data_IF_410741887559
#
_entry.id   IF_410741887559
#
_cell.length_a   1.000
_cell.length_b   1.000
_cell.length_c   1.000
_cell.angle_alpha   90.00
_cell.angle_beta   90.00
_cell.angle_gamma   90.00
#
_symmetry.space_group_name_H-M   'P 1'
#
loop_
_entity.id
_entity.type
_entity.pdbx_description
1 polymer ?
#
# COMPACT_ATOMS: atom_id res chain seq x y z
N UNK A 1 -14.55 -13.23 12.10
CA UNK A 1 -14.29 -13.08 13.68
C UNK A 1 -14.39 -11.37 13.42
N UNK A 2 -14.95 -10.53 14.53
CA UNK A 2 -14.87 -9.23 14.23
C UNK A 2 -13.74 -8.96 15.12
N UNK A 3 -12.72 -7.92 13.94
CA UNK A 3 -11.33 -7.29 14.81
C UNK A 3 -11.40 -5.73 14.93
N UNK A 4 -10.81 -5.37 15.98
CA UNK A 4 -10.67 -3.70 16.73
C UNK A 4 -9.71 -3.37 15.83
N UNK A 5 -9.67 -2.27 15.96
CA UNK A 5 -8.68 -1.28 15.66
C UNK A 5 -7.11 -1.55 15.95
N UNK A 6 -7.53 -1.59 17.45
CA UNK A 6 -6.16 -1.90 18.03
C UNK A 6 -5.57 -3.26 17.30
N UNK A 7 -6.52 -4.46 17.56
CA UNK A 7 -6.01 -5.61 17.43
C UNK A 7 -5.09 -6.02 15.99
N UNK A 8 -6.20 -4.76 14.99
CA UNK A 8 -5.52 -4.66 13.62
C UNK A 8 -3.53 -4.19 13.78
N UNK A 9 -4.09 -3.49 14.66
CA UNK A 9 -2.36 -2.41 14.37
C UNK A 9 -1.60 -3.54 14.93
N UNK A 10 -1.88 -4.02 15.85
CA UNK A 10 -0.51 -5.07 16.50
C UNK A 10 -1.02 -6.10 15.85
N UNK A 11 -1.52 -6.54 15.06
CA UNK A 11 -1.33 -7.83 13.91
C UNK A 11 -0.33 -7.32 13.13
N UNK A 12 -0.61 -6.15 12.12
CA UNK A 12 0.04 -5.73 11.16
C UNK A 12 1.73 -5.26 11.70
N UNK A 13 1.96 -5.16 12.95
CA UNK A 13 3.21 -4.74 13.10
C UNK A 13 3.41 -6.13 14.11
N UNK A 14 3.17 -6.84 14.36
CA UNK A 14 3.39 -8.26 15.09
C UNK A 14 3.79 -8.97 13.75
N UNK A 15 3.21 -9.06 12.71
CA UNK A 15 3.65 -10.13 11.35
C UNK A 15 5.00 -9.67 10.81
N UNK A 16 5.15 -8.19 10.61
CA UNK A 16 6.23 -7.31 10.24
C UNK A 16 7.50 -7.64 11.37
N UNK A 17 7.41 -7.52 12.06
CA UNK A 17 8.62 -7.95 13.17
C UNK A 17 8.48 -9.34 12.96
N UNK A 18 8.02 -10.00 12.83
CA UNK A 18 8.35 -11.76 12.86
C UNK A 18 9.01 -11.96 10.98
N UNK A 19 8.89 -10.95 10.67
CA UNK A 19 9.73 -10.59 9.00
C UNK A 19 11.00 -10.01 9.01
N UNK A 20 11.45 -9.52 10.78
CA UNK A 20 12.53 -9.13 10.98
C UNK A 20 12.70 -7.53 10.95
N UNK A 21 11.46 -6.87 10.92
CA UNK A 21 11.40 -5.49 10.70
C UNK A 21 11.75 -4.49 12.12
N UNK A 22 11.67 -3.47 12.24
CA UNK A 22 11.83 -2.61 13.47
C UNK A 22 10.33 -1.80 13.15
N UNK A 23 9.39 -1.45 14.36
CA UNK A 23 8.67 -0.74 14.38
C UNK A 23 8.98 0.62 15.01
N UNK A 24 9.27 1.75 13.58
CA UNK A 24 9.84 3.01 13.83
C UNK A 24 8.53 4.07 14.19
N UNK A 25 7.40 3.81 14.92
CA UNK A 25 6.94 4.40 15.34
C UNK A 25 5.72 5.37 14.33
N UNK A 26 4.45 6.18 14.76
CA UNK A 26 3.64 7.29 13.99
C UNK A 26 5.36 8.47 14.47
N UNK A 27 5.07 9.30 13.07
CA UNK A 27 5.54 10.64 13.16
C UNK A 27 4.48 11.66 13.13
N UNK A 28 4.67 13.23 13.51
CA UNK A 28 3.90 14.14 13.32
C UNK A 28 2.95 13.72 12.57
N UNK A 29 1.54 14.19 12.24
CA UNK A 29 0.91 14.58 10.98
C UNK A 29 1.27 15.52 10.43
N UNK A 30 1.94 16.56 10.85
CA UNK A 30 2.34 17.81 10.34
C UNK A 30 3.78 17.46 9.75
N UNK A 31 3.91 17.82 8.62
CA UNK A 31 5.04 17.25 7.74
C UNK A 31 6.46 17.99 7.88
N UNK A 32 7.70 17.46 8.07
CA UNK A 32 9.00 17.88 8.23
C UNK A 32 9.54 19.00 7.84
N UNK A 33 8.75 19.52 6.68
CA UNK A 33 8.91 20.44 5.47
C UNK A 33 10.17 19.60 4.50
N UNK A 34 10.70 18.50 4.27
CA UNK A 34 11.15 17.88 3.45
C UNK A 34 10.76 17.12 2.70
N UNK A 35 9.63 17.36 2.00
CA UNK A 35 8.43 17.08 0.83
C UNK A 35 7.71 18.01 0.27
N UNK A 36 8.07 19.52 0.99
CA UNK A 36 7.08 20.22 0.56
C UNK A 36 6.01 20.24 0.61
N UNK A 37 5.27 19.40 1.42
CA UNK A 37 4.20 19.04 1.89
C UNK A 37 3.31 19.09 3.37
N UNK A 38 2.32 19.90 3.53
CA UNK A 38 2.22 20.69 5.15
C UNK A 38 1.68 19.47 6.10
N UNK A 39 1.15 18.12 5.51
CA UNK A 39 0.64 16.86 6.17
C UNK A 39 1.07 15.69 5.70
N UNK A 40 1.69 14.92 6.35
CA UNK A 40 2.02 13.19 6.08
C UNK A 40 1.00 12.91 4.94
N UNK A 41 0.91 12.60 3.82
CA UNK A 41 0.09 12.05 3.04
C UNK A 41 -0.05 10.46 2.90
N UNK A 42 1.34 9.93 3.82
CA UNK A 42 1.49 8.52 3.56
C UNK A 42 2.81 7.80 4.68
N UNK A 43 2.73 7.14 4.62
CA UNK A 43 4.00 6.89 5.85
C UNK A 43 5.11 6.75 5.53
N UNK A 44 5.86 6.85 4.16
CA UNK A 44 7.02 7.03 3.60
C UNK A 44 7.76 8.05 3.60
N UNK A 45 7.34 9.16 3.74
CA UNK A 45 7.33 10.78 3.36
C UNK A 45 8.32 11.05 5.06
N UNK A 46 8.10 10.94 5.83
CA UNK A 46 9.58 10.94 7.01
C UNK A 46 10.69 9.55 6.34
N UNK A 47 10.29 8.95 5.51
CA UNK A 47 11.74 7.79 5.56
C UNK A 47 12.37 8.25 3.87
N UNK A 48 11.84 9.44 3.40
CA UNK A 48 12.65 9.73 2.01
C UNK A 48 14.06 9.92 1.55
N UNK A 49 14.39 10.63 3.11
CA UNK A 49 16.38 10.42 2.63
C UNK A 49 16.77 9.09 2.86
N UNK A 50 16.64 8.03 3.40
CA UNK A 50 16.34 6.85 3.73
C UNK A 50 16.09 5.37 2.23
N UNK A 51 15.36 6.09 1.83
CA UNK A 51 14.84 5.50 0.58
C UNK A 51 15.74 6.10 -1.01
N UNK A 52 16.35 7.00 -0.34
CA UNK A 52 17.75 7.68 -1.09
C UNK A 52 18.94 7.25 -1.11
N UNK A 53 18.75 6.18 0.05
CA UNK A 53 20.28 5.75 0.17
C UNK A 53 20.98 5.93 1.44
N UNK A 54 20.44 6.97 2.35
CA UNK A 54 21.00 7.09 3.55
C UNK A 54 20.74 6.31 4.51
N UNK A 55 21.68 5.81 4.97
CA UNK A 55 21.54 4.54 6.25
C UNK A 55 20.58 4.77 7.51
N UNK A 56 19.19 3.97 7.30
CA UNK A 56 18.69 4.38 9.07
C UNK A 56 19.12 3.30 10.27
N UNK A 57 19.22 4.80 11.12
CA UNK A 57 19.55 4.26 12.56
C UNK A 57 19.39 2.89 12.79
N UNK A 58 17.91 2.27 12.58
CA UNK A 58 16.95 1.31 13.36
C UNK A 58 17.80 0.13 11.73
N UNK A 59 18.01 0.00 11.10
CA UNK A 59 18.38 -0.83 9.89
C UNK A 59 17.23 -0.86 8.57
N UNK A 60 17.36 -1.95 7.92
CA UNK A 60 16.83 -1.67 6.80
C UNK A 60 15.60 -2.21 6.35
N UNK A 61 14.84 -2.91 7.66
CA UNK A 61 13.54 -3.08 7.32
C UNK A 61 12.88 -2.58 8.57
N UNK A 62 11.78 -2.12 8.05
CA UNK A 62 11.00 -0.82 9.35
C UNK A 62 9.28 -1.33 8.91
N UNK A 63 8.52 -0.88 9.76
CA UNK A 63 7.36 -0.50 9.67
C UNK A 63 6.84 0.27 10.68
N UNK A 64 5.55 0.52 10.40
CA UNK A 64 4.24 1.47 11.20
C UNK A 64 3.47 1.25 10.96
N UNK A 65 2.22 2.59 11.96
CA UNK A 65 0.83 2.82 11.36
C UNK A 65 0.91 4.05 12.16
N UNK A 66 0.75 4.93 10.73
CA UNK A 66 1.28 6.50 10.61
C UNK A 66 -0.27 7.31 10.07
N UNK A 67 -0.79 7.85 10.56
CA UNK A 67 -1.96 9.44 10.80
C UNK A 67 -1.30 9.68 9.32
N UNK A 68 -2.56 9.94 8.80
CA UNK A 68 -2.29 10.30 7.09
C UNK A 68 -3.40 11.65 6.89
N UNK A 69 -2.87 12.40 6.16
CA UNK A 69 -4.28 13.59 5.65
C UNK A 69 -4.27 13.55 4.28
N UNK A 70 -5.02 13.64 3.08
CA UNK A 70 -5.06 14.12 1.95
C UNK A 70 -6.28 14.61 1.52
N UNK A 71 -5.98 16.02 1.27
CA UNK A 71 -7.05 17.08 0.72
C UNK A 71 -7.68 16.69 -0.67
N UNK A 72 -6.88 15.58 -1.48
CA UNK A 72 -6.96 15.88 -3.05
C UNK A 72 -8.59 14.69 -3.36
N UNK A 73 -8.68 13.93 -2.24
CA UNK A 73 -9.59 12.88 -1.92
C UNK A 73 -11.16 13.44 -1.77
N UNK A 74 -11.14 14.61 -1.52
CA UNK A 74 -12.13 15.44 -0.31
C UNK A 74 -13.96 15.29 -1.39
N UNK A 75 -13.64 15.55 -2.87
CA UNK A 75 -14.94 15.50 -3.80
C UNK A 75 -15.64 13.80 -3.80
N UNK A 76 -14.40 12.57 -3.02
CA UNK A 76 -14.79 11.41 -3.13
C UNK A 76 -14.98 10.81 -1.89
N UNK A 77 -14.89 12.32 -0.91
CA UNK A 77 -15.63 11.25 0.52
C UNK A 77 -17.21 11.53 0.70
N UNK A 78 -17.38 10.49 1.33
CA UNK A 78 -18.48 10.06 0.99
C UNK A 78 -19.01 8.66 0.07
N UNK A 79 -18.26 8.25 -0.25
CA UNK A 79 -17.70 6.83 -0.83
C UNK A 79 -17.44 5.75 0.25
N UNK A 80 -17.44 4.44 -0.16
CA UNK A 80 -17.43 3.48 1.16
C UNK A 80 -16.07 3.52 1.76
N UNK A 81 -15.14 4.12 0.93
CA UNK A 81 -13.97 3.95 1.05
C UNK A 81 -12.47 5.03 1.33
N UNK A 82 -13.47 6.39 0.29
CA UNK A 82 -12.66 7.53 0.56
C UNK A 82 -12.54 8.44 1.62
N UNK A 83 -11.32 8.94 2.79
CA UNK A 83 -11.59 9.70 3.55
C UNK A 83 -10.51 10.57 3.85
N UNK A 84 -10.80 11.86 4.10
CA UNK A 84 -9.58 13.13 4.28
C UNK A 84 -8.02 12.56 4.94
N UNK A 85 -9.09 12.34 6.60
CA UNK A 85 -7.87 11.71 7.51
C UNK A 85 -8.41 9.85 7.69
N UNK A 86 -6.93 9.19 7.78
CA UNK A 86 -7.02 8.03 7.42
C UNK A 86 -5.60 7.22 8.57
N UNK A 87 -5.46 6.01 8.69
CA UNK A 87 -4.65 5.33 9.46
C UNK A 87 -3.70 4.53 7.84
N UNK A 88 -2.44 4.79 7.64
CA UNK A 88 -1.65 3.98 6.69
C UNK A 88 -0.91 3.05 7.50
N UNK A 89 -0.90 1.79 7.58
CA UNK A 89 -0.07 0.49 7.54
C UNK A 89 1.29 0.44 6.71
N UNK A 90 1.96 0.61 7.12
CA UNK A 90 3.07 0.78 6.31
C UNK A 90 4.39 -0.68 6.95
N UNK A 91 4.73 -0.92 5.22
CA UNK A 91 6.50 -1.21 6.29
C UNK A 91 7.31 -1.17 4.74
N UNK A 92 8.69 -0.85 4.97
CA UNK A 92 9.83 -0.68 3.86
C UNK A 92 10.55 -1.28 3.89
N UNK A 93 11.27 -1.84 2.94
CA UNK A 93 12.79 -2.28 2.76
C UNK A 93 13.70 -1.09 2.26
N UNK A 94 15.40 -0.85 2.74
CA UNK A 94 15.62 0.05 2.53
C UNK A 94 17.10 -0.86 1.69
N UNK A 95 16.61 -0.85 0.37
CA UNK A 95 17.70 -2.11 -0.15
C UNK A 95 18.08 -3.61 0.47
N UNK A 96 16.75 -4.37 1.04
CA UNK A 96 17.65 -5.65 1.40
C UNK A 96 16.15 -6.52 0.63
N UNK A 97 15.15 -7.03 1.18
CA UNK A 97 14.11 -7.51 0.10
C UNK A 97 13.14 -7.30 -1.09
N UNK A 98 13.14 -7.32 -1.90
CA UNK A 98 12.59 -6.79 -3.15
C UNK A 98 11.06 -7.66 -3.31
N UNK A 99 10.71 -7.85 -5.36
CA UNK A 99 9.21 -8.44 -4.78
C UNK A 99 9.27 -9.75 -4.19
N UNK A 100 10.17 -10.57 -5.13
CA UNK A 100 9.59 -12.31 -4.02
C UNK A 100 9.26 -12.39 -2.98
N UNK A 101 10.20 -11.88 -2.23
CA UNK A 101 9.50 -11.52 -0.95
C UNK A 101 8.21 -11.23 -0.25
N UNK A 102 8.39 -9.59 -0.43
CA UNK A 102 7.34 -8.65 -0.50
C UNK A 102 5.84 -9.14 -1.27
N UNK A 103 5.76 -9.56 -2.20
CA UNK A 103 4.15 -10.66 -2.74
C UNK A 103 4.03 -11.49 -1.71
N UNK A 104 4.86 -12.22 -1.57
CA UNK A 104 4.58 -13.87 -0.42
C UNK A 104 4.41 -12.99 0.62
N UNK A 105 4.64 -12.23 0.81
CA UNK A 105 4.17 -11.85 2.76
C UNK A 105 3.14 -10.84 2.76
N UNK A 106 2.84 -10.31 1.42
CA UNK A 106 1.43 -9.69 1.78
C UNK A 106 0.43 -10.31 1.06
N UNK A 107 0.82 -11.66 0.56
CA UNK A 107 -0.44 -12.49 -0.10
C UNK A 107 -0.57 -13.72 1.45
N UNK A 108 0.72 -13.85 2.40
CA UNK A 108 0.53 -14.52 3.63
C UNK A 108 -0.44 -13.70 4.25
N UNK A 109 0.11 -12.33 4.41
CA UNK A 109 -0.98 -11.53 5.44
C UNK A 109 -1.98 -11.53 5.37
N UNK A 110 -2.69 -11.48 3.70
CA UNK A 110 -3.88 -11.14 3.30
C UNK A 110 -4.99 -12.61 3.71
N UNK A 111 -4.63 -13.79 3.14
CA UNK A 111 -5.04 -14.98 3.09
C UNK A 111 -4.79 -15.65 4.71
N UNK A 112 -3.67 -15.90 4.71
CA UNK A 112 -3.75 -16.72 6.60
C UNK A 112 -3.91 -16.23 7.45
N UNK A 113 -3.01 -14.81 7.94
CA UNK A 113 -3.04 -13.69 8.88
C UNK A 113 -4.66 -13.28 8.90
N UNK A 114 -5.05 -12.94 8.14
CA UNK A 114 -6.86 -11.75 7.88
C UNK A 114 -7.42 -12.49 7.48
N UNK A 115 -7.35 -14.25 7.26
CA UNK A 115 -8.48 -14.92 6.55
C UNK A 115 -9.20 -14.62 5.23
N UNK A 116 -8.44 -13.48 4.15
CA UNK A 116 -9.37 -13.15 3.29
C UNK A 116 -9.27 -14.41 2.08
N UNK A 117 -10.08 -14.53 1.74
CA UNK A 117 -10.39 -15.37 0.59
C UNK A 117 -9.62 -15.07 -0.56
N UNK A 118 -8.48 -16.43 -0.59
CA UNK A 118 -7.68 -15.99 -1.94
C UNK A 118 -8.24 -15.89 -2.99
N UNK A 119 -9.38 -16.48 -3.36
CA UNK A 119 -9.97 -16.52 -4.88
C UNK A 119 -11.05 -15.37 -5.39
N UNK A 120 -10.93 -14.41 -4.40
CA UNK A 120 -11.76 -13.51 -4.37
C UNK A 120 -10.41 -12.51 -4.42
N UNK A 121 -9.40 -11.99 -4.15
CA UNK A 121 -8.32 -11.44 -4.53
C UNK A 121 -7.59 -11.15 -5.75
N UNK A 122 -8.23 -9.70 -5.92
CA UNK A 122 -7.12 -9.01 -7.49
C UNK A 122 -6.44 -8.85 -7.64
N UNK A 123 -5.41 -8.42 -8.44
CA UNK A 123 -4.38 -7.72 -8.35
C UNK A 123 -4.14 -6.77 -10.02
N UNK A 124 -3.44 -5.25 -9.43
CA UNK A 124 -2.92 -4.90 -10.63
C UNK A 124 -1.60 -5.00 -10.69
N UNK A 125 -1.20 -4.82 -12.32
CA UNK A 125 0.64 -4.68 -12.30
C UNK A 125 0.30 -3.91 -13.21
N UNK A 126 2.18 -2.74 -13.48
CA UNK A 126 2.18 -2.38 -14.29
C UNK A 126 2.56 -2.53 -15.76
N UNK A 127 1.42 -2.10 -17.31
CA UNK A 127 1.55 -2.62 -18.23
C UNK A 127 2.85 -2.09 -18.55
N UNK A 128 3.89 -1.67 -18.21
CA UNK A 128 4.87 -1.14 -19.02
C UNK A 128 4.70 0.40 -20.18
N UNK A 129 5.91 0.98 -20.25
CA UNK A 129 5.66 1.75 -21.05
C UNK A 129 7.25 2.05 -21.80
N UNK A 130 7.49 3.13 -22.12
CA UNK A 130 9.10 3.64 -22.76
C UNK A 130 9.96 3.66 -22.08
N UNK A 131 9.49 3.82 -20.57
CA UNK A 131 10.13 4.47 -19.93
C UNK A 131 10.72 3.31 -19.15
N UNK A 132 9.68 2.34 -18.87
CA UNK A 132 9.68 1.03 -17.91
C UNK A 132 9.15 0.11 -18.12
N UNK A 133 9.91 -1.15 -18.43
CA UNK A 133 9.00 -2.75 -19.01
C UNK A 133 7.91 -2.89 -17.79
N UNK A 134 6.88 -3.47 -18.84
CA UNK A 134 5.66 -4.51 -18.06
C UNK A 134 5.97 -5.00 -16.78
N UNK A 135 5.16 -5.16 -15.80
CA UNK A 135 6.15 -5.61 -14.51
C UNK A 135 5.76 -7.54 -14.89
N UNK A 136 6.40 -8.23 -15.81
CA UNK A 136 6.38 -9.43 -15.43
C UNK A 136 6.64 -10.28 -14.41
N UNK A 137 7.45 -9.75 -13.78
CA UNK A 137 8.33 -10.20 -12.55
C UNK A 137 7.17 -10.63 -11.16
N UNK A 138 6.29 -9.49 -10.85
CA UNK A 138 4.82 -9.69 -10.31
C UNK A 138 4.08 -10.05 -10.49
N UNK A 139 3.67 -9.76 -11.63
CA UNK A 139 2.65 -11.01 -12.40
C UNK A 139 2.97 -12.44 -12.00
N UNK A 140 4.09 -13.02 -12.54
CA UNK A 140 4.39 -14.36 -12.12
C UNK A 140 4.44 -14.79 -10.92
N UNK A 141 4.96 -13.91 -9.82
CA UNK A 141 4.61 -13.96 -8.61
C UNK A 141 3.33 -14.31 -8.28
N UNK A 142 2.46 -13.65 -8.66
CA UNK A 142 1.18 -13.26 -8.29
C UNK A 142 0.65 -14.61 -8.70
N UNK A 143 0.61 -15.15 -9.82
CA UNK A 143 0.23 -16.85 -10.32
C UNK A 143 0.69 -17.90 -9.50
N UNK A 144 2.32 -17.41 -9.17
CA UNK A 144 2.94 -18.64 -8.19
C UNK A 144 2.22 -18.87 -6.98
N UNK A 145 1.62 -17.60 -6.27
CA UNK A 145 1.17 -17.69 -5.06
C UNK A 145 -0.64 -18.11 -5.00
N UNK A 146 -0.95 -18.35 -6.22
CA UNK A 146 -2.25 -18.85 -6.22
C UNK A 146 -3.56 -18.11 -6.97
N UNK A 147 -2.48 -16.55 -7.22
CA UNK A 147 -3.84 -15.11 -7.70
C UNK A 147 -4.27 -16.01 -9.34
N UNK A 148 -5.61 -16.20 -9.69
CA UNK A 148 -6.09 -16.14 -10.98
C UNK A 148 -5.75 -15.86 -12.03
N UNK A 149 -5.37 -16.14 -13.55
CA UNK A 149 -4.57 -14.95 -14.30
C UNK A 149 -5.92 -14.06 -14.52
N UNK A 150 -7.41 -14.25 -14.31
CA UNK A 150 -8.06 -13.27 -14.73
C UNK A 150 -8.96 -12.19 -13.51
N UNK A 151 -7.77 -13.09 -12.34
CA UNK A 151 -7.46 -11.31 -11.99
C UNK A 151 -6.33 -10.84 -11.34
N UNK A 152 -5.44 -10.58 -12.42
CA UNK A 152 -4.27 -9.57 -12.75
C UNK A 152 -4.27 -9.01 -13.72
N UNK A 153 -4.22 -7.80 -13.41
CA UNK A 153 -4.83 -6.92 -14.39
C UNK A 153 -3.41 -5.52 -14.77
N UNK A 154 -2.99 -5.79 -15.99
CA UNK A 154 -1.82 -4.35 -16.19
C UNK A 154 -2.99 -3.27 -16.87
N UNK A 155 -2.13 -2.30 -15.81
CA UNK A 155 -2.46 -0.96 -15.96
C UNK A 155 -1.60 0.02 -16.45
N UNK A 156 -2.02 1.17 -16.95
CA UNK A 156 -1.07 2.02 -17.29
C UNK A 156 -0.56 3.01 -15.84
N UNK A 157 0.57 3.98 -16.56
CA UNK A 157 1.22 4.43 -15.45
C UNK A 157 0.26 5.51 -14.92
N UNK A 158 -1.11 6.04 -14.91
CA UNK A 158 -1.70 6.64 -13.91
C UNK A 158 -2.36 5.68 -12.81
N UNK A 159 -2.23 4.09 -13.11
CA UNK A 159 -2.80 3.60 -12.02
C UNK A 159 -1.67 2.50 -11.27
N UNK A 160 -0.85 2.12 -12.10
CA UNK A 160 0.52 1.12 -11.42
C UNK A 160 1.99 2.01 -11.54
N UNK A 161 2.23 3.06 -11.23
CA UNK A 161 3.17 3.85 -11.15
C UNK A 161 2.97 4.83 -9.72
N UNK A 162 3.51 4.96 -8.48
CA UNK A 162 4.07 5.14 -7.86
C UNK A 162 5.10 6.45 -8.10
N UNK A 163 4.78 7.82 -7.83
CA UNK A 163 5.86 8.81 -8.10
C UNK A 163 5.78 9.98 -7.32
N UNK A 164 6.22 11.31 -6.64
CA UNK A 164 5.97 12.28 -5.74
C UNK A 164 5.88 13.09 -6.82
N UNK A 165 4.53 13.27 -7.52
CA UNK A 165 4.35 14.63 -8.41
C UNK A 165 4.80 16.17 -8.25
N UNK A 166 5.46 16.81 -9.16
CA UNK A 166 6.09 17.68 -9.41
C UNK A 166 7.09 17.38 -8.83
N UNK A 167 7.97 16.93 -8.28
CA UNK A 167 9.23 16.39 -7.41
C UNK A 167 10.28 15.65 -8.26
N UNK A 168 11.51 16.24 -8.60
CA UNK A 168 12.05 15.52 -9.38
C UNK A 168 13.43 15.04 -8.20
N UNK A 169 13.86 14.06 -8.32
CA UNK A 169 15.37 13.75 -7.23
C UNK A 169 14.80 12.53 -6.88
N UNK A 170 13.16 12.16 -6.72
CA UNK A 170 12.49 11.33 -5.82
C UNK A 170 12.59 9.84 -5.79
N UNK A 171 12.57 9.31 -5.16
CA UNK A 171 12.66 7.42 -5.24
C UNK A 171 11.33 7.34 -6.41
N UNK A 172 10.86 6.32 -7.41
CA UNK A 172 9.46 6.04 -7.82
C UNK A 172 9.68 4.61 -8.64
N UNK A 173 8.57 4.14 -9.33
CA UNK A 173 8.37 2.87 -9.56
C UNK A 173 7.19 2.31 -9.43
N UNK A 174 7.35 1.28 -10.21
CA UNK A 174 5.68 0.33 -10.41
C UNK A 174 5.24 0.07 -9.56
N UNK A 175 4.06 -0.14 -8.70
CA UNK A 175 3.88 -0.79 -8.13
C UNK A 175 2.32 -1.87 -8.58
N UNK A 176 2.36 -3.00 -7.60
CA UNK A 176 1.30 -3.43 -7.27
C UNK A 176 0.43 -2.76 -6.46
N UNK A 177 -1.17 -2.86 -6.66
CA UNK A 177 -2.12 -2.76 -5.68
C UNK A 177 -3.04 -3.96 -6.06
N UNK A 178 -3.57 -4.17 -4.59
CA UNK A 178 -4.79 -5.22 -3.82
C UNK A 178 -5.77 -5.10 -3.93
N UNK A 179 -6.74 -5.36 -4.49
CA UNK A 179 -8.05 -5.60 -4.15
C UNK A 179 -9.40 -6.59 -3.53
N UNK A 180 -10.12 -6.12 -2.98
CA UNK A 180 -10.71 -7.15 -2.58
C UNK A 180 -12.18 -6.72 -2.51
N UNK A 181 -13.61 -7.88 -2.97
CA UNK A 181 -14.67 -7.27 -3.38
C UNK A 181 -15.22 -6.63 -2.60
N UNK A 182 -16.15 -5.55 -2.40
CA UNK A 182 -16.78 -4.33 -1.24
C UNK A 182 -18.14 -5.32 -1.03
N UNK A 183 -18.92 -6.64 -1.79
CA UNK A 183 -19.50 -7.28 -1.49
C UNK A 183 -18.76 -8.72 -1.90
N UNK A 184 -18.12 -9.50 -0.92
CA UNK A 184 -17.80 -11.06 -1.10
C UNK A 184 -18.51 -11.91 -1.45
N UNK A 185 -19.94 -12.01 -1.33
CA UNK A 185 -20.96 -12.57 -1.54
C UNK A 185 -21.24 -12.47 -2.81
N UNK A 186 -21.13 -11.68 -3.52
CA UNK A 186 -21.79 -11.12 -4.77
C UNK A 186 -21.30 -12.43 -5.81
N UNK A 187 -22.24 -13.00 -6.43
CA UNK A 187 -21.64 -14.17 -7.19
C UNK A 187 -20.81 -13.73 -8.28
N UNK A 188 -20.72 -13.08 -8.98
CA UNK A 188 -19.66 -12.66 -10.35
C UNK A 188 -19.31 -11.01 -10.15
N UNK A 189 -18.68 -10.75 -9.03
CA UNK A 189 -18.37 -9.63 -9.22
C UNK A 189 -16.88 -8.95 -10.21
N UNK A 190 -16.91 -7.91 -10.30
CA UNK A 190 -17.10 -6.76 -12.06
C UNK A 190 -15.91 -6.28 -11.02
N UNK A 191 -14.40 -6.40 -11.72
CA UNK A 191 -13.30 -5.50 -11.36
C UNK A 191 -13.31 -4.75 -12.95
N UNK A 192 -13.03 -2.95 -12.52
CA UNK A 192 -12.59 -2.56 -11.24
C UNK A 192 -14.40 -2.16 -9.94
N UNK A 193 -15.32 -2.29 -10.91
CA UNK A 193 -16.65 -1.48 -9.99
C UNK A 193 -16.76 -1.87 -8.75
N UNK A 194 -16.83 -3.23 -8.69
CA UNK A 194 -17.51 -3.99 -7.28
C UNK A 194 -16.10 -4.41 -6.41
N UNK A 195 -15.21 -3.46 -6.66
CA UNK A 195 -13.80 -4.08 -5.73
C UNK A 195 -13.34 -2.51 -5.17
N UNK A 196 -12.51 -2.66 -4.24
CA UNK A 196 -11.80 -1.97 -3.15
C UNK A 196 -10.62 -1.93 -3.36
N UNK A 197 -9.04 -0.93 -3.65
CA UNK A 197 -7.98 -1.12 -3.28
C UNK A 197 -7.76 -0.96 -1.98
N UNK A 198 -7.34 -1.99 -1.53
CA UNK A 198 -7.03 -2.38 0.28
C UNK A 198 -5.70 -2.15 0.88
N UNK A 199 -4.59 -1.71 -0.25
CA UNK A 199 -3.23 -1.45 -0.18
C UNK A 199 -2.40 -1.98 -1.69
N UNK A 200 -1.13 -0.86 -1.22
CA UNK A 200 -0.27 -1.22 -2.63
C UNK A 200 1.11 -1.58 -2.23
N UNK A 201 1.98 -2.34 -2.94
CA UNK A 201 3.55 -2.45 -3.17
C UNK A 201 3.90 -1.62 -3.96
N UNK A 202 4.91 -0.53 -3.53
CA UNK A 202 5.09 -0.02 -4.57
C UNK A 202 6.80 -0.38 -4.52
N UNK A 203 7.61 -0.62 -5.80
CA UNK A 203 8.86 -1.54 -6.22
C UNK A 203 9.80 0.05 -6.57
N UNK A 204 9.89 0.87 -5.65
CA UNK A 204 10.87 1.94 -6.01
C UNK A 204 11.83 1.00 -6.48
N UNK A 205 12.19 1.54 -7.87
CA UNK A 205 13.58 0.68 -9.00
C UNK A 205 14.22 2.02 -9.11
N UNK A 206 13.40 3.11 -9.25
CA UNK A 206 13.92 4.40 -10.25
C UNK A 206 13.93 5.71 -9.77
N UNK A 207 14.83 6.79 -10.28
CA UNK A 207 14.97 8.19 -9.50
C UNK A 207 14.16 8.83 -10.51
N UNK A 208 13.24 9.40 -10.24
CA UNK A 208 12.75 10.81 -11.58
C UNK A 208 13.29 11.57 -11.62
N UNK A 209 14.33 12.10 -12.80
CA UNK A 209 14.95 13.22 -13.42
C UNK A 209 13.99 14.14 -14.05
N UNK A 210 14.61 15.33 -14.71
CA UNK A 210 13.63 16.27 -15.38
C UNK A 210 13.46 15.45 -16.60
N UNK A 211 14.68 14.60 -17.75
CA UNK A 211 14.62 13.71 -18.98
C UNK A 211 14.15 12.27 -18.69
N UNK A 212 12.76 12.16 -17.74
CA UNK A 212 12.91 10.59 -17.39
C UNK A 212 13.23 10.15 -15.90
N UNK A 213 13.55 8.91 -15.93
CA UNK A 213 14.11 8.18 -14.92
C UNK A 213 15.33 7.27 -15.35
N UNK A 214 15.86 7.18 -14.32
CA UNK A 214 17.48 6.37 -13.89
C UNK A 214 17.18 5.74 -13.29
N UNK A 215 17.88 4.56 -12.90
CA UNK A 215 18.06 3.18 -11.68
C UNK A 215 18.63 3.57 -10.48
N UNK A 216 17.75 3.70 -9.74
CA UNK A 216 18.30 3.61 -8.44
C UNK A 216 19.49 2.93 -7.94
N UNK A 217 20.61 3.28 -6.68
CA UNK A 217 21.76 1.85 -6.90
C UNK A 217 21.22 0.56 -5.47
N UNK A 218 19.75 1.25 -5.15
CA UNK A 218 19.23 0.13 -4.20
C UNK A 218 18.02 0.25 -4.36
N UNK A 219 17.62 -1.41 -4.93
CA UNK A 219 15.51 -1.33 -4.93
C UNK A 219 15.20 -0.99 -3.72
N UNK A 220 14.14 -0.63 -3.22
CA UNK A 220 13.80 -0.33 -2.15
C UNK A 220 11.63 -0.99 -2.23
N UNK A 221 11.37 -0.89 -1.48
CA UNK A 221 10.15 -1.37 -1.45
C UNK A 221 9.45 -0.62 -0.48
N UNK A 222 8.20 0.55 -0.78
CA UNK A 222 7.45 0.91 0.36
C UNK A 222 6.20 0.56 0.07
N UNK A 223 5.38 0.07 1.10
CA UNK A 223 3.65 -0.33 1.44
C UNK A 223 2.91 0.24 2.46
N UNK A 224 2.10 0.60 1.61
CA UNK A 224 1.09 1.19 2.53
C UNK A 224 -0.70 0.69 2.00
N UNK A 225 -1.07 0.26 3.27
CA UNK A 225 -2.23 -0.60 3.35
C UNK A 225 -3.44 0.32 4.36
N UNK A 226 -4.36 0.57 4.10
CA UNK A 226 -5.49 1.25 4.64
C UNK A 226 -5.90 0.35 5.72
N UNK A 227 -5.98 0.86 7.02
CA UNK A 227 -6.35 0.45 8.09
C UNK A 227 -7.56 0.56 8.29
N UNK A 228 -8.49 1.54 7.94
CA UNK A 228 -10.17 1.96 7.56
C UNK A 228 -10.79 0.64 6.61
N UNK A 229 -9.82 0.70 5.37
CA UNK A 229 -10.26 -0.26 4.59
C UNK A 229 -10.42 -1.78 5.05
N UNK A 230 -9.19 -1.91 5.66
CA UNK A 230 -8.92 -3.20 6.46
C UNK A 230 -10.02 -3.58 7.38
N UNK A 231 -10.47 -2.51 7.92
CA UNK A 231 -11.53 -3.12 9.13
C UNK A 231 -12.71 -3.34 8.72
N UNK A 232 -13.07 -2.19 7.62
CA UNK A 232 -14.15 -3.11 6.41
C UNK A 232 -14.44 -4.28 6.19
N UNK A 233 -13.41 -4.72 5.63
CA UNK A 233 -13.62 -6.05 5.16
C UNK A 233 -13.29 -7.01 6.15
N UNK A 234 -12.49 -6.89 7.29
CA UNK A 234 -12.37 -7.99 8.14
C UNK A 234 -13.78 -8.07 9.15
N UNK A 235 -14.64 -6.62 9.33
CA UNK A 235 -15.73 -6.65 9.98
C UNK A 235 -17.18 -7.03 9.53
N UNK A 236 -16.98 -7.17 7.95
CA UNK A 236 -18.00 -7.53 7.05
C UNK A 236 -18.78 -6.56 6.94
N UNK A 237 -18.57 -5.04 6.90
CA UNK A 237 -18.97 -3.62 6.60
C UNK A 237 -18.77 -3.56 4.80
N UNK A 238 -19.65 -2.68 4.48
CA UNK A 238 -19.76 -2.10 3.00
C UNK A 238 -19.35 -0.68 3.10
N UNK A 239 -18.94 0.01 4.48
CA UNK A 239 -18.74 1.56 3.87
C UNK A 239 -17.75 1.35 5.49
N UNK A 240 -16.71 2.60 5.11
CA UNK A 240 -15.69 2.57 6.05
C UNK A 240 -16.43 3.20 7.22
N UNK A 241 -17.24 4.37 6.98
CA UNK A 241 -17.86 5.15 8.10
C UNK A 241 -18.56 4.38 9.28
N UNK A 242 -18.58 3.24 9.05
CA UNK A 242 -19.47 2.29 9.62
C UNK A 242 -18.48 1.63 10.68
N UNK A 243 -17.26 1.66 10.48
CA UNK A 243 -16.24 1.30 11.47
C UNK A 243 -16.21 1.88 12.66
N UNK A 244 -15.57 1.34 13.69
CA UNK A 244 -15.20 1.69 15.19
C UNK A 244 -14.77 3.17 15.03
N UNK A 245 -13.79 3.42 14.07
CA UNK A 245 -13.09 4.45 14.23
C UNK A 245 -14.00 5.87 13.97
N UNK A 246 -15.29 5.40 12.81
CA UNK A 246 -16.16 6.67 12.97
C UNK A 246 -16.84 6.48 13.63
N UNK A 247 -17.44 5.47 14.27
CA UNK A 247 -18.94 5.65 15.71
C UNK A 247 -19.10 6.77 16.08
N UNK A 248 -18.20 7.31 16.44
CA UNK A 248 -18.00 8.13 17.88
C UNK A 248 -18.36 9.74 16.94
N UNK A 249 -18.57 9.87 15.69
CA UNK A 249 -18.56 10.66 14.93
C UNK A 249 -19.47 11.24 13.95
N UNK A 250 -20.61 9.92 13.82
CA UNK A 250 -21.59 9.21 12.96
C UNK A 250 -22.75 9.08 13.63
N UNK A 251 -22.85 8.74 14.92
CA UNK A 251 -23.84 8.77 16.16
C UNK A 251 -24.96 9.62 16.49
#
# INVERSE_FOLDING_TARGET
MKITSKQLRESWLKFYESKGHVNVGAVSLIGDGTTGVMFNVAGMQPLMPYLLGKPHPLGKRLCNVQGCVRTVDIESVGDASHFTFFEMMGNWSLGDYFKKEKTAWTYELLTTVYGLDGDKLCSTVFEGNDAAPRDEETASLLRSLGIREEHIFYLPKSDNWWELEGTVGTPCGPDNEWFYPIDPEKADPVFPDDYVEIGNDVYMQYRKTENGYVPLENKNVDTGFGLDRMLLFLNGLHAGYKTALFAGAVA
#
